data_IF_646446652062
#
_entry.id   IF_646446652062
#
_cell.length_a   1.000
_cell.length_b   1.000
_cell.length_c   1.000
_cell.angle_alpha   90.00
_cell.angle_beta   90.00
_cell.angle_gamma   90.00
#
_symmetry.space_group_name_H-M   'P 1'
#
loop_
_entity.id
_entity.type
_entity.pdbx_description
1 polymer ?
#
# COMPACT_ATOMS: atom_id res chain seq x y z
N UNK A 1 38.95 -65.76 -17.61
CA UNK A 1 40.02 -64.75 -18.36
C UNK A 1 40.49 -63.81 -17.22
N UNK A 2 42.18 -63.56 -17.23
CA UNK A 2 42.81 -62.51 -16.26
C UNK A 2 42.68 -61.55 -16.69
N UNK A 3 43.21 -60.96 -16.00
CA UNK A 3 44.56 -59.98 -15.41
C UNK A 3 44.39 -59.81 -14.52
N UNK A 4 45.28 -59.33 -13.41
CA UNK A 4 46.12 -59.09 -12.09
C UNK A 4 46.97 -57.91 -12.34
N UNK A 5 46.98 -56.74 -11.30
CA UNK A 5 48.08 -55.32 -11.46
C UNK A 5 47.62 -54.92 -9.83
N UNK A 6 48.36 -54.75 -8.63
CA UNK A 6 48.36 -53.86 -7.50
C UNK A 6 49.02 -52.16 -8.22
N UNK A 7 48.98 -51.16 -7.59
CA UNK A 7 50.03 -50.28 -7.01
C UNK A 7 49.35 -49.44 -5.95
N UNK A 8 49.77 -49.52 -5.24
CA UNK A 8 50.21 -48.85 -3.79
C UNK A 8 50.35 -46.97 -4.26
N UNK A 9 49.87 -46.44 -3.04
CA UNK A 9 50.49 -44.91 -2.99
C UNK A 9 50.06 -43.44 -2.61
N UNK A 10 49.87 -43.75 -1.06
CA UNK A 10 49.72 -42.01 -0.65
C UNK A 10 48.78 -40.82 -1.08
N UNK A 11 48.16 -40.29 0.04
CA UNK A 11 48.15 -39.06 0.96
C UNK A 11 47.05 -38.53 1.59
N UNK A 12 46.25 -38.77 2.79
CA UNK A 12 47.48 -38.23 4.04
C UNK A 12 46.80 -36.37 3.41
N UNK A 13 45.57 -36.47 4.52
CA UNK A 13 45.79 -34.44 5.02
C UNK A 13 44.53 -34.72 5.21
N UNK A 14 44.09 -34.83 6.23
CA UNK A 14 43.95 -33.64 7.68
C UNK A 14 42.16 -32.93 7.57
N UNK A 15 41.78 -33.45 8.41
CA UNK A 15 40.78 -31.93 9.29
C UNK A 15 40.21 -31.18 8.49
N UNK A 16 38.70 -31.50 8.14
CA UNK A 16 38.12 -29.98 8.35
C UNK A 16 37.02 -30.07 9.10
N UNK A 17 37.36 -29.08 10.07
CA UNK A 17 36.17 -28.65 11.58
C UNK A 17 34.46 -28.37 10.65
N UNK A 18 34.07 -28.62 11.26
CA UNK A 18 32.46 -27.68 11.22
C UNK A 18 32.96 -26.87 11.57
N UNK A 19 31.95 -25.54 10.43
CA UNK A 19 32.27 -24.26 10.30
C UNK A 19 30.97 -24.07 11.78
N UNK A 20 31.44 -23.40 12.50
CA UNK A 20 30.24 -23.21 13.65
C UNK A 20 29.38 -22.20 12.89
N UNK A 21 28.22 -22.27 13.45
CA UNK A 21 27.17 -21.24 12.25
C UNK A 21 27.14 -19.40 13.35
N UNK A 22 27.46 -18.62 12.40
CA UNK A 22 27.63 -17.47 13.48
C UNK A 22 26.01 -16.76 13.31
N UNK A 23 25.96 -15.80 14.48
CA UNK A 23 24.76 -15.53 14.35
C UNK A 23 24.31 -14.91 13.40
N UNK A 24 23.21 -15.07 12.95
CA UNK A 24 22.53 -13.96 12.14
C UNK A 24 21.85 -12.83 12.92
N UNK A 25 22.93 -11.15 11.97
CA UNK A 25 22.41 -10.53 12.96
C UNK A 25 21.15 -10.04 12.79
N UNK A 26 19.72 -9.27 13.56
CA UNK A 26 18.75 -8.99 13.44
C UNK A 26 18.56 -7.80 12.36
N UNK A 27 17.46 -8.10 12.03
CA UNK A 27 16.87 -6.86 10.88
C UNK A 27 16.78 -5.54 11.27
N UNK A 28 17.83 -4.89 11.37
CA UNK A 28 18.12 -3.19 12.11
C UNK A 28 16.47 -2.68 11.39
N UNK A 29 15.89 -2.06 11.55
CA UNK A 29 14.17 -1.38 11.22
C UNK A 29 14.68 -0.47 10.26
N UNK A 30 14.95 -0.49 9.15
CA UNK A 30 14.86 0.75 7.97
C UNK A 30 14.67 1.38 8.51
N UNK A 31 15.01 2.93 8.14
CA UNK A 31 14.61 4.49 9.08
C UNK A 31 13.18 4.62 8.13
N UNK A 32 12.69 5.19 9.05
CA UNK A 32 11.14 5.81 7.95
C UNK A 32 11.85 6.61 7.02
N UNK A 33 10.70 6.72 5.88
CA UNK A 33 11.59 7.50 4.57
C UNK A 33 10.34 9.05 5.09
N UNK A 34 11.17 10.38 4.97
CA UNK A 34 10.74 11.91 5.58
C UNK A 34 9.94 12.10 3.66
N UNK A 35 8.95 12.35 4.43
CA UNK A 35 8.26 13.03 3.17
C UNK A 35 8.51 14.49 2.57
N UNK A 36 9.16 14.69 1.36
CA UNK A 36 9.18 15.34 0.50
C UNK A 36 8.25 16.12 0.27
N UNK A 37 8.24 17.33 -0.07
CA UNK A 37 7.72 19.06 0.20
C UNK A 37 6.84 18.46 -1.06
N UNK A 38 6.74 18.20 -1.68
CA UNK A 38 5.95 17.51 -3.11
C UNK A 38 4.81 16.61 -2.74
N UNK A 39 5.52 15.05 -1.95
CA UNK A 39 4.35 14.19 -1.29
C UNK A 39 3.40 14.88 -0.56
N UNK A 40 3.85 15.87 0.36
CA UNK A 40 2.90 16.53 1.86
C UNK A 40 2.17 17.46 1.12
N UNK A 41 2.51 17.97 0.50
CA UNK A 41 0.93 19.04 -0.72
C UNK A 41 0.30 18.37 -1.16
N UNK A 42 0.37 17.19 -1.76
CA UNK A 42 -0.49 16.23 -2.24
C UNK A 42 -1.29 15.33 -0.81
N UNK A 43 -0.52 15.32 0.17
CA UNK A 43 -1.48 14.54 1.11
C UNK A 43 -1.97 15.69 1.70
N UNK A 44 -1.87 17.44 1.71
CA UNK A 44 -2.85 17.65 2.53
C UNK A 44 -4.03 17.98 0.86
N UNK A 45 -3.98 18.23 -0.15
CA UNK A 45 -5.18 18.63 -0.86
C UNK A 45 -5.70 17.20 -0.91
N UNK A 46 -4.89 16.33 -0.78
CA UNK A 46 -5.70 15.04 -0.52
C UNK A 46 -7.10 15.13 0.88
N UNK A 47 -6.51 15.63 1.83
CA UNK A 47 -6.89 15.75 3.19
C UNK A 47 -8.54 16.61 2.97
N UNK A 48 -7.72 18.29 2.31
CA UNK A 48 -8.93 19.07 1.88
C UNK A 48 -10.28 18.31 1.15
N UNK A 49 -9.77 17.49 0.12
CA UNK A 49 -10.38 17.04 -0.70
C UNK A 49 -11.78 16.30 0.02
N UNK A 50 -11.02 15.31 0.32
CA UNK A 50 -12.11 14.43 1.12
C UNK A 50 -12.93 15.44 2.29
N UNK A 51 -12.36 16.00 3.20
CA UNK A 51 -12.68 16.76 4.27
C UNK A 51 -14.22 17.43 3.35
N UNK A 52 -13.89 18.03 2.04
CA UNK A 52 -14.69 18.63 1.35
C UNK A 52 -15.65 17.99 1.30
N UNK A 53 -15.24 16.55 0.69
CA UNK A 53 -16.45 15.66 0.31
C UNK A 53 -17.75 14.69 1.14
N UNK A 54 -16.98 14.77 2.53
CA UNK A 54 -17.43 14.95 3.88
C UNK A 54 -18.67 15.83 3.96
N UNK A 55 -18.13 17.09 4.46
CA UNK A 55 -19.57 18.23 4.00
C UNK A 55 -20.21 18.21 3.01
N UNK A 56 -20.10 18.23 2.24
CA UNK A 56 -20.99 18.09 0.94
C UNK A 56 -21.94 16.90 0.89
N UNK A 57 -21.61 15.91 1.46
CA UNK A 57 -22.38 14.73 2.00
C UNK A 57 -23.27 14.78 3.19
N UNK A 58 -22.75 15.31 4.28
CA UNK A 58 -24.09 15.49 5.27
C UNK A 58 -24.64 16.87 4.69
N UNK A 59 -24.56 17.61 4.02
CA UNK A 59 -25.13 18.51 3.40
C UNK A 59 -26.53 17.80 2.40
N UNK A 60 -25.88 17.57 1.96
CA UNK A 60 -27.03 16.31 0.63
C UNK A 60 -28.13 15.57 1.82
N UNK A 61 -27.20 15.03 2.83
CA UNK A 61 -28.11 14.36 3.44
C UNK A 61 -29.35 15.08 4.25
N UNK A 62 -29.15 16.26 4.52
CA UNK A 62 -30.29 17.15 5.13
C UNK A 62 -31.13 17.72 4.46
N UNK A 63 -30.76 17.29 3.03
CA UNK A 63 -32.01 17.99 1.75
C UNK A 63 -32.93 16.64 1.80
N UNK A 64 -34.12 17.23 2.34
CA UNK A 64 -35.08 16.65 2.12
C UNK A 64 -35.76 16.43 0.26
N UNK A 65 -35.73 15.07 -0.01
CA UNK A 65 -35.97 15.19 -1.19
C UNK A 65 -37.54 15.64 -1.88
N UNK A 66 -38.20 15.08 -0.41
CA UNK A 66 -40.12 15.61 -0.95
C UNK A 66 -40.50 16.52 -1.49
N UNK A 67 -39.11 17.35 -0.11
CA UNK A 67 -39.73 19.17 -0.32
C UNK A 67 -38.94 19.83 -1.68
N UNK A 68 -38.11 19.07 -2.37
CA UNK A 68 -38.39 19.56 -3.81
C UNK A 68 -39.46 19.69 -5.28
N UNK A 69 -40.22 18.90 -4.65
CA UNK A 69 -41.27 18.79 -5.48
C UNK A 69 -40.75 18.02 -7.19
N UNK A 70 -41.55 18.55 -7.70
CA UNK A 70 -41.42 18.09 -9.62
C UNK A 70 -40.19 18.56 -9.69
N UNK A 71 -39.62 19.25 -9.67
CA UNK A 71 -38.30 19.89 -10.23
C UNK A 71 -37.28 18.72 -10.42
N UNK A 72 -37.16 18.55 -11.59
CA UNK A 72 -36.37 17.38 -12.11
C UNK A 72 -34.91 18.06 -11.78
N UNK A 73 -34.89 19.41 -12.47
CA UNK A 73 -33.10 19.86 -12.13
C UNK A 73 -32.41 19.88 -11.06
N UNK A 74 -33.45 20.18 -9.99
CA UNK A 74 -33.06 20.67 -8.84
C UNK A 74 -32.14 18.60 -8.32
N UNK A 75 -33.58 17.68 -8.68
CA UNK A 75 -33.22 15.90 -8.51
C UNK A 75 -31.57 15.44 -9.13
N UNK A 76 -31.40 16.10 -10.44
CA UNK A 76 -30.45 15.87 -11.37
C UNK A 76 -29.05 16.50 -10.72
N UNK A 77 -28.73 17.96 -10.23
CA UNK A 77 -27.90 17.95 -9.14
C UNK A 77 -27.79 17.55 -8.11
N UNK A 78 -28.85 16.95 -7.24
CA UNK A 78 -28.42 16.26 -5.92
C UNK A 78 -27.63 15.30 -6.53
N UNK A 79 -28.40 14.13 -7.64
CA UNK A 79 -27.77 12.75 -7.95
C UNK A 79 -26.04 13.05 -8.30
N UNK A 80 -26.12 14.08 -9.08
CA UNK A 80 -24.35 14.91 -9.43
C UNK A 80 -24.05 14.62 -8.22
N UNK A 81 -23.93 15.81 -7.63
CA UNK A 81 -23.38 15.99 -6.36
C UNK A 81 -22.98 14.75 -5.21
N UNK A 82 -23.91 13.73 -5.36
CA UNK A 82 -24.00 11.90 -4.67
C UNK A 82 -22.89 11.81 -5.40
N UNK A 83 -22.91 11.85 -6.82
CA UNK A 83 -21.81 11.18 -7.93
C UNK A 83 -20.63 11.77 -7.68
N UNK A 84 -20.11 12.77 -7.79
CA UNK A 84 -18.99 13.07 -6.90
C UNK A 84 -18.24 13.37 -5.50
N UNK A 85 -19.05 12.66 -4.41
CA UNK A 85 -18.83 12.69 -3.05
C UNK A 85 -18.84 10.89 -3.39
N UNK A 86 -19.05 10.18 -4.17
CA UNK A 86 -18.91 8.91 -3.95
C UNK A 86 -17.39 8.56 -5.20
N UNK A 87 -16.96 9.50 -6.25
CA UNK A 87 -16.33 9.08 -6.80
C UNK A 87 -14.69 9.53 -6.36
N UNK A 88 -14.62 10.78 -4.76
CA UNK A 88 -14.06 11.21 -4.20
C UNK A 88 -13.70 10.08 -3.06
N UNK A 89 -14.43 9.78 -2.82
CA UNK A 89 -14.49 8.09 -1.96
C UNK A 89 -13.87 7.14 -2.57
N UNK A 90 -14.24 6.82 -3.53
CA UNK A 90 -13.53 5.76 -3.95
C UNK A 90 -12.07 5.92 -4.61
N UNK A 91 -11.62 7.25 -4.99
CA UNK A 91 -10.17 7.96 -5.13
C UNK A 91 -9.44 7.80 -3.54
N UNK A 92 -10.18 8.12 -2.40
CA UNK A 92 -9.39 8.16 -1.41
C UNK A 92 -9.20 7.00 -1.12
N UNK A 93 -9.93 5.61 -0.81
CA UNK A 93 -9.90 4.57 -1.02
C UNK A 93 -8.18 3.86 -1.68
N UNK A 94 -8.53 3.70 -3.43
CA UNK A 94 -7.44 3.64 -3.78
C UNK A 94 -6.18 4.39 -3.35
N UNK A 95 -6.06 5.33 -3.00
CA UNK A 95 -4.86 5.98 -2.80
C UNK A 95 -4.70 5.01 -1.50
N UNK A 96 -5.20 5.50 -0.36
CA UNK A 96 -4.88 4.60 1.15
C UNK A 96 -4.31 2.61 0.78
N UNK A 97 -5.03 2.77 -0.17
CA UNK A 97 -4.55 1.45 -0.44
C UNK A 97 -3.23 0.64 -1.03
N UNK A 98 -3.06 1.75 -1.75
CA UNK A 98 -1.44 1.67 -2.36
C UNK A 98 -0.77 2.24 -1.23
N UNK A 99 -0.99 3.47 -1.00
CA UNK A 99 -0.04 3.71 0.64
C UNK A 99 0.24 3.06 1.16
N UNK A 100 -0.60 2.56 1.78
CA UNK A 100 -0.81 1.67 2.83
C UNK A 100 -0.03 0.28 2.38
N UNK A 101 0.89 -0.17 1.52
CA UNK A 101 1.31 -1.42 0.85
C UNK A 101 2.87 -1.39 0.37
N UNK A 102 2.92 0.10 0.45
CA UNK A 102 4.60 0.62 0.17
C UNK A 102 5.24 0.55 1.43
#
# INVERSE_FOLDING_TARGET
>A
MTSKRKRKTKQAVAEEAVPATAPTPAPTPAPRRELTEEEREFLNALTNLVTAAQELSYALAAVDVETLGDSQELKEILETARNVVKAVWRFHRLVKTRMGRA
#
